data_IF_912437402042
#
_entry.id   IF_912437402042
#
_cell.length_a   1.000
_cell.length_b   1.000
_cell.length_c   1.000
_cell.angle_alpha   90.00
_cell.angle_beta   90.00
_cell.angle_gamma   90.00
#
_symmetry.space_group_name_H-M   'P 1'
#
loop_
_entity.id
_entity.type
_entity.pdbx_description
1 polymer ?
#
# COMPACT_ATOMS: atom_id res chain seq x y z
N UNK A 1 24.28 13.98 10.03
CA UNK A 1 23.93 14.12 8.75
C UNK A 1 22.53 13.40 9.00
N UNK A 2 21.37 13.87 9.52
CA UNK A 2 19.98 13.53 9.33
C UNK A 2 19.51 13.89 7.94
N UNK A 3 19.66 12.61 7.19
CA UNK A 3 18.45 12.52 6.20
C UNK A 3 17.06 12.33 6.87
N UNK A 4 16.38 13.58 7.43
CA UNK A 4 14.84 13.06 7.23
C UNK A 4 14.94 12.78 5.99
N UNK A 5 14.90 11.37 6.02
CA UNK A 5 14.09 10.92 4.75
C UNK A 5 12.71 11.28 4.40
N UNK A 6 12.70 12.39 3.75
CA UNK A 6 10.77 12.53 2.90
C UNK A 6 10.51 11.52 2.54
N UNK A 7 10.09 10.81 3.06
CA UNK A 7 9.71 9.54 3.17
C UNK A 7 8.60 9.89 1.61
N UNK A 8 8.94 10.38 0.36
CA UNK A 8 8.38 10.15 -0.68
C UNK A 8 7.00 9.50 -0.41
N UNK A 9 5.51 10.10 -1.05
CA UNK A 9 4.19 9.09 -0.87
C UNK A 9 4.78 7.80 -1.81
N UNK A 10 5.49 8.02 -2.80
CA UNK A 10 6.35 6.63 -3.31
C UNK A 10 7.08 5.86 -2.93
N UNK A 11 7.81 6.09 -1.85
CA UNK A 11 8.59 5.86 -0.90
C UNK A 11 8.25 4.23 -0.10
N UNK A 12 6.73 5.35 0.59
CA UNK A 12 5.58 4.81 1.64
C UNK A 12 5.15 3.83 0.72
N UNK A 13 4.78 3.90 -0.37
CA UNK A 13 3.68 2.92 -1.24
C UNK A 13 4.70 1.71 -1.58
N UNK A 14 6.13 1.50 -1.67
CA UNK A 14 6.59 0.47 -2.20
C UNK A 14 6.94 0.05 -0.67
N UNK A 15 7.08 0.32 0.48
CA UNK A 15 7.25 -0.41 1.54
C UNK A 15 5.90 -1.08 1.97
N UNK A 16 5.07 -0.35 1.82
CA UNK A 16 3.41 -0.73 1.90
C UNK A 16 3.23 -2.14 1.02
N UNK A 17 3.48 -2.37 -0.35
CA UNK A 17 3.96 -3.23 -1.37
C UNK A 17 5.01 -4.56 -0.97
N UNK A 18 5.82 -4.24 -0.61
CA UNK A 18 6.28 -5.04 -0.03
C UNK A 18 6.15 -6.27 1.48
N UNK A 19 5.27 -5.37 2.22
CA UNK A 19 5.01 -5.78 3.59
C UNK A 19 3.89 -6.65 3.05
N UNK A 20 3.21 -6.09 2.13
CA UNK A 20 1.70 -7.12 1.59
C UNK A 20 2.18 -8.70 0.85
N UNK A 21 3.09 -8.00 0.28
CA UNK A 21 3.88 -9.64 -0.52
C UNK A 21 4.41 -10.38 0.16
N UNK A 22 4.96 -9.75 1.35
CA UNK A 22 5.93 -10.97 2.74
C UNK A 22 4.83 -11.68 3.40
N UNK A 23 3.55 -10.57 3.41
CA UNK A 23 2.27 -11.24 4.50
C UNK A 23 1.20 -12.19 3.94
N UNK A 24 1.26 -12.06 2.44
CA UNK A 24 0.66 -12.79 1.61
C UNK A 24 1.54 -13.26 0.12
N UNK A 25 2.11 -14.38 0.68
CA UNK A 25 3.15 -14.66 -0.05
C UNK A 25 2.49 -15.63 -1.78
N UNK A 26 1.36 -16.18 -1.23
CA UNK A 26 -0.01 -16.41 -2.72
C UNK A 26 -0.24 -15.53 -3.75
N UNK A 27 0.04 -14.30 -3.82
CA UNK A 27 0.16 -13.03 -4.84
C UNK A 27 1.48 -12.87 -5.22
N UNK A 28 1.13 -12.67 -6.48
CA UNK A 28 2.45 -11.75 -7.05
C UNK A 28 2.41 -10.32 -6.57
N UNK A 29 4.03 -9.69 -6.27
CA UNK A 29 4.14 -7.89 -6.56
C UNK A 29 3.35 -7.38 -7.25
N UNK A 30 3.03 -7.44 -8.55
CA UNK A 30 2.08 -6.98 -9.96
C UNK A 30 0.96 -7.15 -9.33
N UNK A 31 0.24 -8.11 -8.73
CA UNK A 31 -1.14 -7.76 -8.35
C UNK A 31 -1.25 -7.21 -7.02
N UNK A 32 -0.70 -6.92 -5.95
CA UNK A 32 -0.35 -6.55 -4.75
C UNK A 32 -0.27 -5.04 -4.79
N UNK A 33 0.87 -5.06 -6.02
CA UNK A 33 0.95 -3.29 -6.40
C UNK A 33 0.27 -2.89 -7.45
N UNK A 34 -0.72 -3.54 -8.13
CA UNK A 34 -1.80 -2.95 -8.60
C UNK A 34 -3.11 -2.58 -7.92
N UNK A 35 -3.20 -3.44 -7.16
CA UNK A 35 -4.41 -3.30 -5.68
C UNK A 35 -4.20 -1.87 -4.81
N UNK A 36 -3.00 -1.96 -4.46
CA UNK A 36 -2.19 -0.72 -3.90
C UNK A 36 -2.63 0.32 -4.01
N UNK A 37 -1.84 0.54 -5.65
CA UNK A 37 -2.18 1.99 -7.01
C UNK A 37 -3.45 2.19 -6.46
N UNK A 38 -4.53 0.82 -6.93
CA UNK A 38 -5.90 1.35 -7.14
C UNK A 38 -6.73 1.94 -6.11
N UNK A 39 -6.16 1.45 -5.21
CA UNK A 39 -7.08 1.83 -3.58
C UNK A 39 -6.46 3.70 -3.09
N UNK A 40 -5.01 3.64 -3.33
CA UNK A 40 -4.51 4.39 -3.22
C UNK A 40 -4.89 5.91 -4.24
N UNK A 41 -4.99 5.61 -5.93
CA UNK A 41 -5.86 6.34 -6.38
C UNK A 41 -7.19 6.89 -6.45
N UNK A 42 -7.79 5.88 -5.49
CA UNK A 42 -9.17 6.07 -4.95
C UNK A 42 -9.13 7.45 -3.73
N UNK A 43 -8.00 7.42 -2.75
CA UNK A 43 -8.01 8.69 -2.19
C UNK A 43 -6.81 9.69 -2.34
N UNK A 44 -7.06 9.73 -3.97
CA UNK A 44 -6.20 10.95 -4.27
C UNK A 44 -7.49 12.33 -4.06
N UNK A 45 -8.54 12.35 -3.41
CA UNK A 45 -8.93 13.88 -3.24
C UNK A 45 -8.80 13.76 -1.45
N UNK A 46 -8.14 12.97 -0.85
CA UNK A 46 -8.30 12.76 0.57
C UNK A 46 -6.90 14.12 0.95
N UNK A 47 -7.21 15.29 1.47
CA UNK A 47 -6.90 16.45 2.03
C UNK A 47 -5.67 15.35 3.21
N UNK A 48 -5.29 14.68 3.75
CA UNK A 48 -4.54 13.87 4.78
C UNK A 48 -3.63 13.01 3.86
N UNK A 49 -2.48 12.98 3.29
CA UNK A 49 -1.92 12.00 2.69
C UNK A 49 -1.22 10.80 3.40
N UNK A 50 -0.94 11.32 4.59
CA UNK A 50 -0.06 10.09 5.90
C UNK A 50 -1.48 8.66 6.33
N UNK A 51 -2.57 9.54 5.80
CA UNK A 51 -3.49 8.35 6.27
C UNK A 51 -4.11 7.13 5.30
N UNK A 52 -3.73 8.06 4.24
CA UNK A 52 -4.18 7.26 2.86
C UNK A 52 -3.24 6.07 2.44
N UNK A 53 -2.32 6.21 2.55
CA UNK A 53 -1.15 4.84 2.68
C UNK A 53 -1.68 3.62 3.44
N UNK A 54 -2.51 4.26 4.73
CA UNK A 54 -2.66 3.35 5.96
C UNK A 54 -3.79 2.82 5.62
N UNK A 55 -4.85 3.59 4.72
CA UNK A 55 -6.12 2.67 4.46
C UNK A 55 -5.60 2.29 3.10
N UNK A 56 -4.84 2.60 2.21
CA UNK A 56 -4.65 1.77 1.36
C UNK A 56 -4.04 0.32 1.79
N UNK A 57 -3.49 0.22 2.46
CA UNK A 57 -3.02 -0.65 3.52
C UNK A 57 -3.62 -1.85 3.66
N UNK A 58 -4.42 -1.31 4.46
CA UNK A 58 -5.57 -1.86 5.39
C UNK A 58 -6.44 -2.49 4.35
N UNK A 59 -6.89 -1.98 3.00
CA UNK A 59 -7.93 -2.20 2.15
C UNK A 59 -7.70 -3.51 1.49
N UNK A 60 -5.87 -3.06 0.88
CA UNK A 60 -5.33 -4.21 0.34
C UNK A 60 -4.96 -5.21 0.58
N UNK A 61 -4.81 -5.69 2.22
CA UNK A 61 -4.75 -6.56 3.48
C UNK A 61 -6.57 -6.98 3.02
N UNK A 62 -7.47 -6.38 2.98
CA UNK A 62 -9.12 -6.98 3.06
C UNK A 62 -9.29 -7.91 2.16
N UNK A 63 -9.00 -7.25 0.66
CA UNK A 63 -9.08 -7.82 -0.37
C UNK A 63 -8.72 -8.87 -0.31
N UNK A 64 -7.17 -8.91 -0.09
CA UNK A 64 -6.26 -10.01 -0.09
C UNK A 64 -6.62 -11.38 0.67
N UNK A 65 -7.03 -10.97 1.91
CA UNK A 65 -8.05 -12.34 2.72
C UNK A 65 -8.99 -12.49 1.92
N UNK A 66 -10.02 -11.79 1.48
CA UNK A 66 -11.69 -12.04 1.05
C UNK A 66 -10.99 -12.73 -0.40
N UNK A 67 -9.82 -12.61 -1.35
CA UNK A 67 -9.64 -13.68 -2.05
C UNK A 67 -8.66 -14.75 -1.66
N UNK A 68 -8.22 -14.99 -0.47
CA UNK A 68 -7.54 -16.17 0.18
C UNK A 68 -9.08 -17.09 0.68
N UNK A 69 -10.04 -16.52 1.01
CA UNK A 69 -11.52 -17.39 1.75
C UNK A 69 -12.24 -17.24 0.65
#
# INVERSE_FOLDING_TARGET
>A
MGEMVQMSEEGLLTDVERRLVDEFPRFSADEVGNLVRQEHARFRGSRIRDFVTLLAEKRARDQLKRRLN
#
